data_IF_629950902897
#
_entry.id   IF_629950902897
#
_cell.length_a   1.000
_cell.length_b   1.000
_cell.length_c   1.000
_cell.angle_alpha   90.00
_cell.angle_beta   90.00
_cell.angle_gamma   90.00
#
_symmetry.space_group_name_H-M   'P 1'
#
loop_
_entity.id
_entity.type
_entity.pdbx_description
1 polymer ?
#
# COMPACT_ATOMS: atom_id res chain seq x y z
N UNK A 1 -22.55 -25.09 31.96
CA UNK A 1 -22.40 -25.11 30.67
C UNK A 1 -22.45 -24.09 30.06
N UNK A 2 -21.85 -22.76 30.28
CA UNK A 2 -20.53 -22.08 29.89
C UNK A 2 -19.75 -23.23 28.88
N UNK A 3 -19.20 -21.97 27.66
CA UNK A 3 -18.21 -21.95 26.75
C UNK A 3 -18.68 -22.55 25.27
N UNK A 4 -19.52 -22.14 24.41
CA UNK A 4 -18.96 -22.25 22.91
C UNK A 4 -19.10 -20.93 22.26
N UNK A 5 -19.43 -19.97 22.91
CA UNK A 5 -19.81 -18.60 21.73
C UNK A 5 -18.04 -17.46 21.68
N UNK A 6 -17.22 -18.56 21.64
CA UNK A 6 -15.91 -18.23 21.39
C UNK A 6 -15.45 -19.02 19.96
N UNK A 7 -15.14 -18.60 18.55
CA UNK A 7 -14.26 -17.31 18.32
C UNK A 7 -14.13 -17.08 16.63
N UNK A 8 -15.47 -16.52 16.59
CA UNK A 8 -15.62 -15.44 15.78
C UNK A 8 -16.07 -14.59 15.39
N UNK A 9 -14.44 -13.51 16.49
CA UNK A 9 -14.69 -12.34 16.57
C UNK A 9 -13.90 -12.18 15.16
N UNK A 10 -14.79 -12.06 14.11
CA UNK A 10 -14.53 -11.07 12.55
C UNK A 10 -13.76 -9.82 13.50
N UNK A 11 -12.75 -9.75 13.57
CA UNK A 11 -11.53 -8.87 14.06
C UNK A 11 -12.20 -7.76 13.29
N UNK A 12 -12.18 -6.93 14.15
CA UNK A 12 -13.26 -5.61 14.11
C UNK A 12 -12.13 -4.64 13.75
N UNK A 13 -10.98 -4.88 13.27
CA UNK A 13 -9.97 -3.92 12.94
C UNK A 13 -10.65 -2.79 12.81
N UNK A 14 -9.96 -1.53 13.49
CA UNK A 14 -9.72 -0.49 13.02
C UNK A 14 -10.01 0.62 12.33
N UNK A 15 -10.27 0.78 11.52
CA UNK A 15 -9.82 1.39 9.74
C UNK A 15 -9.50 2.38 9.98
N UNK A 16 -9.59 3.41 11.16
CA UNK A 16 -8.75 4.76 11.73
C UNK A 16 -7.10 3.84 12.00
N UNK A 17 -7.06 2.72 12.89
CA UNK A 17 -5.54 2.37 13.18
C UNK A 17 -4.68 1.76 12.18
N UNK A 18 -5.76 1.29 11.30
CA UNK A 18 -5.30 1.30 9.55
C UNK A 18 -4.73 2.00 8.35
N UNK A 19 -5.34 3.07 8.74
CA UNK A 19 -5.23 4.23 8.21
C UNK A 19 -3.80 4.90 8.75
N UNK A 20 -3.58 5.27 9.78
CA UNK A 20 -2.39 5.68 10.31
C UNK A 20 -0.86 4.47 10.29
N UNK A 21 -1.17 3.07 10.22
CA UNK A 21 -0.38 2.12 9.89
C UNK A 21 0.26 2.37 8.24
N UNK A 22 -0.62 2.54 7.55
CA UNK A 22 -0.70 2.68 6.26
C UNK A 22 0.08 4.49 5.69
N UNK A 23 -0.51 5.09 6.42
CA UNK A 23 0.33 6.76 6.44
C UNK A 23 2.13 6.25 7.02
N UNK A 24 1.99 5.71 7.84
CA UNK A 24 3.54 5.75 8.38
C UNK A 24 4.36 4.79 7.11
N UNK A 25 3.66 3.42 6.41
CA UNK A 25 4.41 3.08 5.72
C UNK A 25 4.69 3.63 4.15
N UNK A 26 3.55 4.78 4.08
CA UNK A 26 3.63 5.96 2.64
C UNK A 26 4.72 6.15 2.93
N UNK A 27 4.84 7.39 4.31
CA UNK A 27 5.85 8.05 4.78
C UNK A 27 7.42 7.34 4.15
N UNK A 28 7.36 6.40 4.94
CA UNK A 28 8.59 5.37 4.71
C UNK A 28 8.84 5.45 3.17
N UNK A 29 8.20 4.90 2.68
CA UNK A 29 8.16 4.71 1.02
C UNK A 29 8.28 5.90 0.18
N UNK A 30 7.54 7.20 0.62
CA UNK A 30 7.96 8.78 0.14
C UNK A 30 9.10 9.04 0.29
N UNK A 31 9.53 9.02 1.60
CA UNK A 31 11.34 9.44 1.72
C UNK A 31 12.03 8.00 0.76
N UNK A 32 11.83 7.19 1.24
CA UNK A 32 12.43 6.21 -0.58
C UNK A 32 12.22 6.38 -1.85
N UNK A 33 11.38 6.77 -1.96
CA UNK A 33 11.30 7.50 -3.39
C UNK A 33 12.17 8.69 -3.85
N UNK A 34 11.93 9.31 -3.24
CA UNK A 34 12.54 11.01 -3.27
C UNK A 34 14.63 10.79 -3.11
N UNK A 35 15.25 9.91 -2.49
CA UNK A 35 16.66 9.54 -2.02
C UNK A 35 16.84 8.64 -3.65
N UNK A 36 16.14 7.85 -4.02
CA UNK A 36 16.35 6.77 -5.35
C UNK A 36 16.20 7.71 -6.67
N UNK A 37 15.02 8.76 -6.34
CA UNK A 37 14.95 9.23 -7.64
C UNK A 37 16.17 10.66 -7.95
N UNK A 38 16.57 11.29 -6.31
CA UNK A 38 17.64 12.30 -6.30
C UNK A 38 18.63 11.68 -6.82
N UNK A 39 19.05 10.56 -7.31
CA UNK A 39 20.26 9.61 -7.83
C UNK A 39 19.88 9.01 -9.37
N UNK A 40 18.47 9.30 -9.50
CA UNK A 40 18.47 8.71 -11.10
C UNK A 40 18.01 7.69 -11.20
N UNK A 41 18.04 6.89 -10.20
CA UNK A 41 17.29 5.13 -10.10
C UNK A 41 16.18 4.60 -10.58
N UNK A 42 15.64 3.97 -10.99
CA UNK A 42 13.93 3.59 -11.11
C UNK A 42 13.44 3.39 -10.27
N UNK A 43 12.75 4.44 -10.06
CA UNK A 43 11.50 4.68 -8.83
C UNK A 43 10.61 3.64 -9.04
N UNK A 44 10.22 2.43 -9.76
CA UNK A 44 9.15 1.48 -9.95
C UNK A 44 9.54 0.18 -9.11
N UNK A 45 10.77 0.26 -8.40
CA UNK A 45 10.96 -1.17 -7.69
C UNK A 45 10.67 -0.08 -6.29
N UNK A 46 10.85 1.18 -6.06
CA UNK A 46 10.37 2.14 -5.36
C UNK A 46 8.81 2.28 -4.86
N UNK A 47 8.36 2.04 -5.82
CA UNK A 47 6.61 2.18 -6.16
C UNK A 47 6.08 1.07 -5.60
N UNK A 48 6.42 0.19 -6.18
CA UNK A 48 6.44 -1.24 -5.44
C UNK A 48 6.78 -1.35 -3.76
N UNK A 49 7.74 -1.52 -3.53
CA UNK A 49 7.86 -1.38 -2.05
C UNK A 49 6.92 -0.25 -1.66
N UNK A 50 6.79 0.44 -1.71
CA UNK A 50 5.69 1.78 -1.09
C UNK A 50 4.75 0.96 -0.98
N UNK A 51 3.68 0.52 -2.05
CA UNK A 51 2.34 -0.21 -1.78
C UNK A 51 3.02 -1.39 -0.86
N UNK A 52 3.96 -1.79 -0.69
CA UNK A 52 4.15 -3.34 -0.27
C UNK A 52 3.94 -2.76 1.69
N UNK A 53 4.63 -1.55 1.54
CA UNK A 53 4.95 -1.16 2.87
C UNK A 53 3.68 -0.32 3.31
N UNK A 54 2.94 0.44 3.03
CA UNK A 54 1.74 0.78 3.17
C UNK A 54 0.72 -0.41 3.42
N UNK A 55 0.53 -1.50 2.64
CA UNK A 55 -0.36 -2.47 3.05
C UNK A 55 0.65 -3.43 4.52
N UNK A 56 1.27 -3.68 4.60
CA UNK A 56 1.89 -4.14 5.62
C UNK A 56 2.18 -3.44 7.10
N UNK A 57 2.00 -2.24 7.14
CA UNK A 57 1.75 -1.06 7.90
C UNK A 57 0.40 -1.42 8.12
N UNK A 58 -0.55 -1.23 7.11
CA UNK A 58 -2.06 -0.82 7.61
C UNK A 58 -2.44 -2.19 8.45
N UNK A 59 -1.46 -3.86 7.88
CA UNK A 59 -1.75 -4.81 8.45
C UNK A 59 -0.98 -5.03 10.36
N UNK A 60 -0.21 -4.35 10.29
CA UNK A 60 0.54 -4.17 11.17
C UNK A 60 -0.15 -3.46 12.67
N UNK A 61 -1.02 -2.45 12.13
CA UNK A 61 -2.25 -1.80 13.29
C UNK A 61 -3.23 -2.43 13.21
N UNK A 62 -3.30 -3.54 12.61
CA UNK A 62 -4.99 -4.20 13.09
C UNK A 62 -5.63 -3.46 12.08
N UNK A 63 -5.68 -2.70 10.89
CA UNK A 63 -6.73 -2.15 10.17
C UNK A 63 -7.92 -3.12 9.68
N UNK A 64 -9.01 -2.56 9.53
CA UNK A 64 -10.01 -3.25 8.82
C UNK A 64 -9.72 -4.27 7.72
N UNK A 65 -9.52 -5.59 7.73
CA UNK A 65 -9.62 -6.32 6.19
C UNK A 65 -10.70 -5.81 5.44
N UNK A 66 -10.69 -6.26 3.67
CA UNK A 66 -11.79 -5.83 2.61
C UNK A 66 -11.77 -4.74 2.10
N UNK A 67 -12.67 -4.14 1.28
CA UNK A 67 -12.54 -3.23 0.40
C UNK A 67 -11.97 -1.97 0.89
N UNK A 68 -12.06 -1.26 2.18
CA UNK A 68 -11.59 -0.32 2.65
C UNK A 68 -10.09 -0.31 2.89
N UNK A 69 -9.52 -0.84 3.20
CA UNK A 69 -8.07 -1.08 2.83
C UNK A 69 -7.63 -1.33 1.73
N UNK A 70 -8.27 -1.57 0.78
CA UNK A 70 -7.34 -1.76 -0.70
C UNK A 70 -7.35 -0.45 -1.29
N UNK A 71 -8.86 0.30 -0.38
CA UNK A 71 -8.97 1.93 -1.11
C UNK A 71 -7.76 2.55 -0.01
N UNK A 72 -8.05 2.48 1.13
CA UNK A 72 -6.81 3.14 1.81
C UNK A 72 -5.23 3.24 1.06
N UNK A 73 -4.51 2.04 0.93
CA UNK A 73 -4.24 1.35 0.42
C UNK A 73 -3.19 2.38 -1.16
N UNK A 74 -4.83 2.43 -1.92
CA UNK A 74 -4.56 2.95 -3.65
C UNK A 74 -3.94 4.11 -2.97
N UNK A 75 -5.28 4.77 -2.17
CA UNK A 75 -5.38 6.42 -1.97
C UNK A 75 -3.54 6.89 -1.63
N UNK A 76 -3.15 6.33 -0.39
CA UNK A 76 -1.97 7.00 0.04
C UNK A 76 -0.56 6.42 -1.19
N UNK A 77 -1.37 5.58 -1.87
CA UNK A 77 0.30 5.19 -3.34
C UNK A 77 0.12 6.59 -3.93
N UNK A 78 -0.76 6.75 -4.07
CA UNK A 78 -1.37 7.75 -5.38
C UNK A 78 -1.12 9.16 -4.74
N UNK A 79 -1.18 9.33 -3.54
CA UNK A 79 -0.73 10.80 -2.71
C UNK A 79 0.51 10.58 -2.39
N UNK A 80 1.28 9.36 -2.05
CA UNK A 80 2.88 9.30 -1.70
C UNK A 80 3.77 9.60 -3.14
N UNK A 81 2.73 8.71 -4.30
CA UNK A 81 3.71 9.27 -5.71
C UNK A 81 3.49 10.57 -6.03
N UNK A 82 2.82 11.41 -5.92
CA UNK A 82 2.69 12.57 -6.10
C UNK A 82 3.55 13.63 -5.39
N UNK A 83 3.31 13.34 -4.01
CA UNK A 83 4.65 13.52 -3.36
C UNK A 83 5.80 13.78 -3.41
N UNK A 84 5.98 12.73 -3.59
CA UNK A 84 7.22 11.48 -4.08
C UNK A 84 8.50 12.52 -5.14
N UNK A 85 7.34 12.86 -6.44
CA UNK A 85 7.61 13.59 -7.53
C UNK A 85 7.91 14.89 -7.59
N UNK A 86 7.38 15.54 -6.96
CA UNK A 86 7.35 16.60 -6.38
C UNK A 86 8.45 16.90 -5.45
N UNK A 87 8.65 16.62 -4.67
CA UNK A 87 10.00 16.21 -3.59
C UNK A 87 11.40 16.15 -4.64
N UNK A 88 11.49 15.07 -5.45
CA UNK A 88 12.42 14.73 -6.14
C UNK A 88 12.39 15.72 -7.36
N UNK A 89 11.72 16.34 -7.93
CA UNK A 89 11.91 17.19 -9.23
C UNK A 89 12.30 19.28 -8.03
N UNK A 90 11.91 19.08 -6.61
CA UNK A 90 12.32 19.91 -6.22
C UNK A 90 13.83 19.84 -5.23
N UNK A 91 14.40 18.81 -4.93
CA UNK A 91 15.95 18.84 -4.53
C UNK A 91 16.59 18.60 -5.95
N UNK A 92 16.42 18.26 -7.25
CA UNK A 92 17.17 17.80 -8.79
C UNK A 92 17.43 19.02 -8.85
N UNK A 93 16.20 19.98 -8.88
CA UNK A 93 16.49 21.34 -9.41
C UNK A 93 17.30 22.50 -8.89
N UNK A 94 17.05 22.29 -6.99
CA UNK A 94 17.76 22.87 -6.23
C UNK A 94 19.13 22.66 -6.59
N UNK A 95 19.02 21.30 -7.01
CA UNK A 95 20.84 20.95 -7.16
C UNK A 95 21.71 21.55 -8.71
N UNK A 96 20.72 21.45 -9.37
CA UNK A 96 21.14 22.38 -10.41
C UNK A 96 21.49 23.27 -10.66
N UNK A 97 20.87 24.33 -9.47
CA UNK A 97 21.19 25.53 -9.42
C UNK A 97 22.88 25.60 -8.83
N UNK A 98 22.67 24.75 -7.60
CA UNK A 98 24.08 24.63 -6.76
C UNK A 98 25.24 24.48 -8.32
N UNK A 99 24.85 23.83 -8.85
CA UNK A 99 26.32 23.19 -9.78
C UNK A 99 26.13 24.31 -10.88
N UNK A 100 25.25 24.82 -11.27
CA UNK A 100 25.40 26.07 -11.96
C UNK A 100 25.95 27.54 -11.11
N UNK A 101 25.74 27.63 -10.26
CA UNK A 101 26.19 28.55 -9.32
C UNK A 101 27.99 28.59 -9.04
N UNK A 102 28.67 27.10 -9.21
CA UNK A 102 30.12 26.71 -9.15
C UNK A 102 30.54 27.06 -10.57
N UNK A 103 30.10 26.96 -11.56
CA UNK A 103 30.23 27.36 -13.07
C UNK A 103 30.33 28.73 -13.52
N UNK A 104 28.95 29.19 -12.59
CA UNK A 104 29.25 30.94 -13.44
C UNK A 104 29.83 32.05 -12.74
N UNK A 105 30.41 32.94 -13.42
CA UNK A 105 31.31 34.25 -13.17
C UNK A 105 30.48 34.80 -12.32
N UNK A 106 30.55 35.91 -10.99
CA UNK A 106 30.00 36.58 -10.22
C UNK A 106 29.24 37.51 -10.71
N UNK A 107 29.47 37.95 -12.36
CA UNK A 107 28.62 38.69 -13.15
C UNK A 107 27.02 37.92 -13.67
N UNK A 108 27.39 36.77 -13.97
CA UNK A 108 26.47 35.66 -14.24
C UNK A 108 25.80 35.38 -13.00
N UNK A 109 26.26 35.03 -11.90
CA UNK A 109 25.56 34.68 -10.51
C UNK A 109 24.66 35.58 -9.90
N UNK A 110 25.08 37.01 -10.49
CA UNK A 110 24.33 38.28 -9.99
C UNK A 110 22.70 38.35 -10.62
N UNK A 111 23.23 38.04 -11.88
CA UNK A 111 22.29 38.44 -13.16
C UNK A 111 21.38 37.49 -12.83
N UNK A 112 21.51 35.69 -12.36
CA UNK A 112 20.40 34.56 -11.81
C UNK A 112 19.83 34.96 -10.77
N UNK A 113 20.45 35.42 -9.79
CA UNK A 113 20.01 35.26 -8.52
C UNK A 113 18.39 36.75 -8.68
N UNK A 114 19.21 37.63 -9.24
CA UNK A 114 18.43 39.13 -9.53
C UNK A 114 16.77 38.65 -10.38
N UNK A 115 17.24 37.52 -11.37
CA UNK A 115 15.99 37.12 -12.36
C UNK A 115 15.28 36.21 -12.04
N UNK A 116 16.15 35.29 -10.53
CA UNK A 116 15.09 34.15 -10.03
C UNK A 116 15.35 34.03 -8.71
N UNK A 117 15.39 35.02 -7.85
CA UNK A 117 14.93 35.61 -6.20
C UNK A 117 14.58 34.40 -5.22
N UNK A 118 13.64 33.35 -5.91
CA UNK A 118 13.41 31.79 -5.43
C UNK A 118 13.66 30.80 -6.48
N UNK A 119 14.56 29.99 -5.74
CA UNK A 119 15.15 28.73 -6.43
C UNK A 119 14.19 28.01 -6.85
N UNK A 120 12.18 28.13 -6.51
CA UNK A 120 11.37 27.32 -6.78
C UNK A 120 10.95 27.65 -8.09
N UNK A 121 11.07 29.07 -8.17
CA UNK A 121 10.74 30.18 -9.30
C UNK A 121 11.73 29.20 -10.36
N UNK A 122 12.97 28.93 -10.71
CA UNK A 122 13.84 28.12 -11.46
C UNK A 122 13.40 27.29 -11.59
N UNK A 123 13.14 26.52 -10.77
CA UNK A 123 12.56 24.90 -11.18
C UNK A 123 11.65 24.73 -11.45
N UNK A 124 10.86 25.47 -11.55
CA UNK A 124 9.17 25.57 -11.89
C UNK A 124 9.29 25.78 -13.41
N UNK A 125 9.94 26.82 -13.89
CA UNK A 125 10.77 27.35 -15.08
C UNK A 125 11.40 26.47 -16.19
N UNK A 126 12.01 25.70 -15.40
CA UNK A 126 12.79 24.47 -15.59
C UNK A 126 12.05 23.39 -16.03
N UNK A 127 11.40 23.04 -15.18
CA UNK A 127 10.11 21.97 -15.17
C UNK A 127 9.26 22.34 -16.75
N UNK A 128 8.77 23.45 -16.78
CA UNK A 128 7.80 24.31 -18.12
C UNK A 128 8.37 24.29 -19.31
N UNK A 129 9.50 24.53 -19.35
CA UNK A 129 10.60 24.66 -20.96
C UNK A 129 10.74 23.41 -21.03
N UNK A 130 10.98 22.33 -20.15
CA UNK A 130 12.05 21.75 -20.43
C UNK A 130 11.53 20.18 -20.84
N UNK A 131 10.46 20.17 -22.18
CA UNK A 131 10.10 18.65 -22.65
C UNK A 131 10.47 17.47 -22.39
N UNK A 132 11.82 17.16 -22.41
CA UNK A 132 12.89 16.28 -22.11
C UNK A 132 12.57 16.14 -20.84
N UNK A 133 12.39 16.57 -19.38
CA UNK A 133 12.05 16.18 -18.35
C UNK A 133 10.91 15.99 -18.15
N UNK A 134 9.66 16.60 -18.60
CA UNK A 134 8.56 16.11 -18.81
C UNK A 134 8.72 14.72 -19.37
N UNK A 135 9.54 14.26 -20.01
CA UNK A 135 8.86 12.83 -20.92
C UNK A 135 9.82 12.11 -20.25
N UNK A 136 10.77 12.37 -19.20
CA UNK A 136 11.57 11.54 -18.52
C UNK A 136 10.73 11.23 -17.38
N UNK A 137 10.15 12.13 -16.58
CA UNK A 137 9.14 12.52 -15.49
C UNK A 137 7.73 11.35 -15.77
N UNK A 138 7.40 11.71 -16.92
CA UNK A 138 6.08 11.02 -17.17
C UNK A 138 6.75 9.52 -17.51
N UNK A 139 7.38 8.74 -18.17
CA UNK A 139 7.90 7.98 -18.50
C UNK A 139 7.87 6.85 -16.83
N UNK A 140 9.01 7.47 -15.65
CA UNK A 140 9.32 7.17 -14.64
C UNK A 140 8.15 6.81 -14.11
N UNK A 141 7.16 8.01 -14.16
CA UNK A 141 5.82 7.77 -13.27
C UNK A 141 4.92 6.63 -14.29
N UNK A 142 4.79 6.39 -15.19
CA UNK A 142 3.76 4.99 -15.44
C UNK A 142 4.05 3.91 -15.33
N UNK A 143 5.72 4.05 -15.05
CA UNK A 143 6.27 2.83 -14.99
C UNK A 143 6.19 2.42 -13.18
N UNK A 144 6.48 3.82 -12.57
CA UNK A 144 5.96 3.44 -11.21
C UNK A 144 4.52 3.55 -11.01
N UNK A 145 3.30 3.85 -11.45
CA UNK A 145 2.32 3.45 -11.34
C UNK A 145 2.22 1.81 -11.58
N UNK A 146 2.45 1.09 -13.24
CA UNK A 146 2.30 0.14 -13.18
C UNK A 146 2.96 -0.96 -11.89
N UNK A 147 3.90 -0.45 -11.68
CA UNK A 147 5.03 -1.77 -10.41
C UNK A 147 4.34 -1.39 -9.17
N UNK A 148 3.75 0.59 -8.86
CA UNK A 148 3.03 0.69 -7.83
C UNK A 148 1.65 -0.97 -7.31
N UNK A 149 0.79 -0.74 -8.86
CA UNK A 149 -0.27 -1.55 -9.55
C UNK A 149 -0.33 -2.81 -8.69
N UNK A 150 0.85 -3.56 -9.44
CA UNK A 150 1.50 -4.87 -8.93
C UNK A 150 2.33 -5.17 -7.55
N UNK A 151 3.08 -3.94 -6.85
CA UNK A 151 3.01 -4.26 -5.57
C UNK A 151 1.58 -3.97 -4.65
N UNK A 152 0.70 -3.38 -5.06
CA UNK A 152 -0.77 -3.84 -4.28
C UNK A 152 -1.72 -4.87 -4.66
N UNK A 153 -1.21 -5.50 -5.75
CA UNK A 153 -2.07 -7.01 -6.51
C UNK A 153 -2.15 -7.92 -5.64
N UNK A 154 -0.52 -8.18 -4.72
CA UNK A 154 -0.75 -9.50 -3.48
C UNK A 154 -1.53 -9.00 -2.43
N UNK A 155 -1.84 -7.85 -2.21
CA UNK A 155 -2.86 -7.27 -0.95
C UNK A 155 -4.05 -7.38 -1.16
N UNK A 156 -4.55 -7.70 -2.41
CA UNK A 156 -5.97 -7.30 -3.08
C UNK A 156 -6.12 -8.76 -3.31
N UNK A 157 -5.39 -9.49 -3.35
CA UNK A 157 -5.34 -11.00 -3.77
C UNK A 157 -5.82 -11.72 -1.84
N UNK A 158 -4.42 -11.58 -1.13
CA UNK A 158 -4.49 -11.97 -0.03
C UNK A 158 -5.93 -12.16 0.84
N UNK A 159 -6.52 -10.85 0.72
CA UNK A 159 -8.08 -10.66 1.27
C UNK A 159 -9.03 -11.53 0.78
N UNK A 160 -8.89 -11.66 -0.50
CA UNK A 160 -9.89 -13.03 -1.54
C UNK A 160 -9.68 -14.11 -1.10
N UNK A 161 -8.34 -14.65 -0.72
CA UNK A 161 -7.78 -16.45 -0.05
C UNK A 161 -8.81 -16.43 1.19
N UNK A 162 -8.22 -15.62 1.95
CA UNK A 162 -8.86 -15.51 3.51
C UNK A 162 -10.31 -15.73 3.80
N UNK A 163 -11.01 -14.98 2.66
CA UNK A 163 -12.39 -14.91 2.85
C UNK A 163 -13.00 -16.29 2.06
N UNK A 164 -12.21 -16.97 0.55
CA UNK A 164 -12.40 -17.96 0.24
C UNK A 164 -12.35 -19.24 1.25
N UNK A 165 -11.48 -19.53 1.89
CA UNK A 165 -10.87 -20.14 2.40
C UNK A 165 -11.98 -20.51 4.00
N UNK A 166 -12.19 -19.20 4.29
CA UNK A 166 -13.57 -18.94 5.50
C UNK A 166 -14.91 -20.23 5.13
N UNK A 167 -15.24 -19.33 3.65
CA UNK A 167 -16.31 -19.94 3.09
C UNK A 167 -16.71 -21.03 3.37
N UNK A 168 -15.20 -22.26 2.62
CA UNK A 168 -15.50 -23.16 2.54
C UNK A 168 -15.35 -24.11 3.63
N UNK A 169 -14.52 -23.92 4.70
CA UNK A 169 -14.59 -24.65 6.05
C UNK A 169 -15.99 -24.76 6.82
N UNK A 170 -16.96 -23.44 6.61
CA UNK A 170 -18.02 -23.80 7.32
C UNK A 170 -19.10 -24.70 6.79
N UNK A 171 -19.18 -24.91 5.22
CA UNK A 171 -20.45 -25.62 5.23
C UNK A 171 -20.50 -27.02 5.79
N UNK A 172 -19.03 -27.68 5.26
CA UNK A 172 -19.25 -28.88 6.47
C UNK A 172 -19.50 -29.17 7.72
N UNK A 173 -19.05 -28.36 8.72
CA UNK A 173 -19.20 -28.40 9.90
C UNK A 173 -20.55 -28.33 10.13
N UNK A 174 -21.60 -27.85 9.71
CA UNK A 174 -22.80 -27.74 10.30
C UNK A 174 -23.68 -28.67 9.49
N UNK A 175 -23.01 -29.80 8.59
CA UNK A 175 -24.24 -30.89 7.78
C UNK A 175 -23.50 -32.48 8.92
N UNK A 176 -22.59 -32.50 9.45
CA UNK A 176 -22.44 -33.44 10.68
C UNK A 176 -23.37 -32.94 11.77
N UNK A 177 -24.17 -32.85 11.63
CA UNK A 177 -25.39 -32.67 12.45
C UNK A 177 -25.95 -34.33 12.52
N UNK A 178 -25.79 -35.28 12.70
CA UNK A 178 -25.63 -37.00 12.61
C UNK A 178 -26.72 -36.82 13.21
N UNK A 179 -27.96 -37.38 12.89
CA UNK A 179 -29.05 -37.56 13.28
C UNK A 179 -28.69 -39.06 14.81
N UNK A 180 -28.60 -38.85 15.89
CA UNK A 180 -28.90 -39.63 16.95
C UNK A 180 -30.14 -40.56 16.35
N UNK A 181 -30.18 -41.96 16.31
CA UNK A 181 -31.00 -43.20 15.22
C UNK A 181 -31.56 -42.82 16.57
N UNK A 182 -32.98 -42.86 17.06
CA UNK A 182 -33.75 -43.30 18.17
C UNK A 182 -34.19 -44.65 17.84
N UNK A 183 -33.11 -45.62 18.02
CA UNK A 183 -33.91 -47.34 17.87
C UNK A 183 -34.29 -47.70 19.56
N UNK A 184 -36.28 -47.37 19.38
CA UNK A 184 -36.41 -47.91 20.10
C UNK A 184 -37.61 -48.98 19.66
N UNK A 185 -37.96 -49.94 20.38
CA UNK A 185 -38.89 -51.08 20.23
C UNK A 185 -38.89 -51.97 19.01
N UNK A 186 -39.30 -53.30 19.29
CA UNK A 186 -39.62 -53.74 20.43
C UNK A 186 -39.73 -55.74 19.81
N UNK A 187 -39.95 -56.43 20.90
CA UNK A 187 -40.13 -57.96 20.94
C UNK A 187 -39.93 -59.19 19.96
N UNK A 188 -39.07 -60.16 20.48
CA UNK A 188 -39.98 -61.21 20.64
C UNK A 188 -39.02 -62.24 21.84
N UNK A 189 -39.48 -62.13 22.87
CA UNK A 189 -40.10 -63.91 23.19
C UNK A 189 -38.98 -64.89 23.71
N UNK A 190 -38.41 -65.11 24.87
CA UNK A 190 -38.80 -66.68 25.29
C UNK A 190 -37.78 -67.26 25.60
N UNK A 191 -37.62 -68.09 26.59
CA UNK A 191 -36.72 -69.10 27.33
C UNK A 191 -35.77 -68.56 28.24
N UNK A 192 -35.81 -68.73 29.53
CA UNK A 192 -35.41 -70.50 30.37
C UNK A 192 -34.82 -70.44 30.74
N UNK A 193 -33.69 -70.42 31.62
CA UNK A 193 -33.38 -71.59 32.59
C UNK A 193 -32.23 -71.39 33.64
N UNK A 194 -33.25 -71.91 35.00
CA UNK A 194 -32.34 -71.91 35.98
C UNK A 194 -31.19 -70.93 36.93
#
# INVERSE_FOLDING_TARGET
>A
MENQESIYEEKQGNLLTGILGAFLGALIGTALWVLVGVWGYVASIVAWLTAFLAGKGYDLLHGRPGKAKVITIIVMLILSICVGTVGTVAVVGVQSIKEAEEEMNSFELAHFKKLYPNELDYVLEMMQTNDEIHTEITKSLAVGMLFGALGAYPIVLGDRRKKQRQDTVQPYEAADGAPKSTENADDTDNHLDA
#
